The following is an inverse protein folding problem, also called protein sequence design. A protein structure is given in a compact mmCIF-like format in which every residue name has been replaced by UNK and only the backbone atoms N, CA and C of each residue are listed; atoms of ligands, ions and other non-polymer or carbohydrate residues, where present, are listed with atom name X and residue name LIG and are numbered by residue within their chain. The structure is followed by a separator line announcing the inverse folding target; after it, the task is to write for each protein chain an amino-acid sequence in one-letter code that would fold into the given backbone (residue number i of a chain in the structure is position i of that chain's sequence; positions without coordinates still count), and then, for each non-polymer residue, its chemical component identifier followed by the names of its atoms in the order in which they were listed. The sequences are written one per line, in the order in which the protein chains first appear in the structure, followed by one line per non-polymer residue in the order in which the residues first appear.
data_IF_687382624012
#
_entry.id   IF_687382624012
#
_cell.length_a   1.000
_cell.length_b   1.000
_cell.length_c   1.000
_cell.angle_alpha   90.00
_cell.angle_beta   90.00
_cell.angle_gamma   90.00
#
_symmetry.space_group_name_H-M   'P 1'
#
loop_
_entity.id
_entity.type
_entity.pdbx_description
1 polymer ?
#
# COMPACT_ATOMS: atom_id res chain seq x y z
N UNK A 1 -28.94 17.98 24.69
CA UNK A 1 -28.02 16.67 24.11
C UNK A 1 -28.79 16.63 23.07
N UNK A 2 -27.95 17.31 22.09
CA UNK A 2 -28.01 16.49 20.64
C UNK A 2 -26.47 15.48 20.63
N UNK A 3 -27.47 14.26 20.89
CA UNK A 3 -26.66 13.13 20.41
C UNK A 3 -25.66 13.41 19.32
N UNK A 4 -24.17 13.15 19.23
CA UNK A 4 -23.65 13.43 18.21
C UNK A 4 -23.99 11.89 17.11
N UNK A 5 -24.30 12.27 15.85
CA UNK A 5 -24.71 11.04 15.08
C UNK A 5 -22.94 10.85 15.10
N UNK A 6 -22.61 9.77 15.53
CA UNK A 6 -21.53 9.38 15.06
C UNK A 6 -21.53 8.69 13.70
N UNK A 7 -21.27 9.47 12.69
CA UNK A 7 -21.38 9.18 10.97
C UNK A 7 -20.98 7.53 11.27
N UNK A 8 -21.51 6.80 10.63
CA UNK A 8 -21.49 5.33 11.52
C UNK A 8 -19.78 5.01 9.53
N UNK A 9 -19.25 4.88 9.58
CA UNK A 9 -17.90 5.40 8.65
C UNK A 9 -18.26 3.83 7.51
N UNK A 10 -19.19 4.54 6.52
CA UNK A 10 -19.51 3.35 5.50
C UNK A 10 -18.19 3.40 4.62
N UNK A 11 -17.22 2.64 4.87
CA UNK A 11 -16.01 2.46 4.11
C UNK A 11 -16.37 2.00 2.32
N UNK A 12 -17.48 1.69 2.06
CA UNK A 12 -18.20 1.07 0.70
C UNK A 12 -18.16 2.25 -0.29
N UNK A 13 -18.53 3.48 0.14
CA UNK A 13 -19.08 4.64 -0.73
C UNK A 13 -17.38 5.77 -1.12
N UNK A 14 -16.38 5.26 -0.56
CA UNK A 14 -15.22 5.88 -0.66
C UNK A 14 -13.80 4.90 -2.24
N UNK A 15 -13.81 5.69 -3.19
CA UNK A 15 -12.87 5.06 -4.01
C UNK A 15 -11.48 4.93 -3.65
N UNK A 16 -10.86 6.12 -2.46
CA UNK A 16 -9.80 5.76 -2.24
C UNK A 16 -9.36 5.70 -0.89
N UNK A 17 -8.72 5.27 -0.50
CA UNK A 17 -8.26 5.20 0.94
C UNK A 17 -6.86 5.57 1.44
N UNK A 18 -6.64 6.22 2.61
CA UNK A 18 -5.44 6.55 3.14
C UNK A 18 -5.17 5.93 4.52
N UNK A 19 -4.11 5.04 4.60
CA UNK A 19 -3.89 4.41 5.67
C UNK A 19 -2.77 4.31 6.22
N UNK A 20 -2.55 4.36 7.52
CA UNK A 20 -0.93 4.41 8.07
C UNK A 20 -1.24 3.32 9.51
N UNK A 21 -0.80 2.18 8.85
CA UNK A 21 -0.81 0.79 9.48
C UNK A 21 0.05 1.06 10.83
N UNK A 22 -0.33 0.41 11.95
CA UNK A 22 0.50 0.46 13.40
C UNK A 22 0.89 -0.91 13.37
N UNK A 23 0.71 -1.97 13.21
CA UNK A 23 1.08 -3.62 12.80
C UNK A 23 0.86 -4.30 11.62
N UNK A 24 1.26 -5.57 11.77
CA UNK A 24 0.86 -6.39 10.29
C UNK A 24 -0.24 -7.03 10.08
N UNK A 25 -0.89 -7.04 11.24
CA UNK A 25 -2.51 -7.52 11.21
C UNK A 25 -3.59 -6.73 10.25
N UNK A 26 -2.95 -5.48 9.95
CA UNK A 26 -3.51 -4.26 9.42
C UNK A 26 -3.88 -4.22 7.82
N UNK A 27 -3.16 -5.44 7.71
CA UNK A 27 -3.00 -5.84 6.20
C UNK A 27 -4.06 -6.68 5.99
N UNK A 28 -4.84 -7.42 7.18
CA UNK A 28 -6.34 -7.91 6.50
C UNK A 28 -7.46 -6.93 5.92
N UNK A 29 -7.15 -5.46 6.76
CA UNK A 29 -8.38 -4.85 6.45
C UNK A 29 -8.02 -3.91 4.94
N UNK A 30 -6.47 -3.70 4.89
CA UNK A 30 -6.19 -3.79 3.32
C UNK A 30 -6.26 -4.37 2.20
N UNK A 31 -5.92 -5.48 2.71
CA UNK A 31 -6.75 -6.72 1.61
C UNK A 31 -8.07 -6.50 0.98
N UNK A 32 -8.91 -6.51 2.28
CA UNK A 32 -10.82 -6.13 1.73
C UNK A 32 -10.29 -5.11 0.91
N UNK A 33 -10.28 -3.96 1.30
CA UNK A 33 -10.08 -3.17 0.24
C UNK A 33 -9.60 -3.33 -1.20
N UNK A 34 -8.45 -4.13 -1.35
CA UNK A 34 -8.24 -4.29 -2.22
C UNK A 34 -8.93 -4.87 -3.42
N UNK A 35 -9.63 -6.63 -2.58
CA UNK A 35 -10.76 -6.92 -3.00
C UNK A 35 -11.54 -6.10 -3.40
N UNK A 36 -12.52 -5.02 -2.63
CA UNK A 36 -12.95 -3.98 -2.95
C UNK A 36 -12.86 -2.89 -4.23
N UNK A 37 -11.58 -3.18 -4.74
CA UNK A 37 -11.03 -2.57 -6.17
C UNK A 37 -10.66 -1.02 -5.50
N UNK A 38 -10.27 -0.88 -4.25
CA UNK A 38 -9.96 0.74 -3.99
C UNK A 38 -9.14 0.83 -4.00
N UNK A 39 -8.58 1.53 -3.92
CA UNK A 39 -7.29 2.91 -4.33
C UNK A 39 -6.77 2.76 -3.08
N UNK A 40 -5.29 2.30 -2.80
CA UNK A 40 -4.82 2.43 -0.91
C UNK A 40 -3.84 3.50 -1.36
N UNK A 41 -3.70 4.58 -0.49
CA UNK A 41 -2.17 4.90 -0.18
C UNK A 41 -2.04 4.59 1.25
N UNK A 42 -0.57 3.93 1.54
CA UNK A 42 -0.54 2.96 2.77
C UNK A 42 1.06 4.12 3.06
N UNK A 43 1.32 4.42 4.16
CA UNK A 43 2.50 5.34 5.11
C UNK A 43 2.83 4.30 5.94
N UNK A 44 4.22 3.94 5.27
CA UNK A 44 5.17 2.77 6.57
C UNK A 44 6.34 3.66 6.64
N UNK A 45 6.08 5.22 7.32
CA UNK A 45 7.19 5.47 7.57
C UNK A 45 7.68 5.44 9.15
N UNK A 46 6.38 4.90 10.23
CA UNK A 46 6.56 4.86 11.33
C UNK A 46 6.65 3.17 11.90
N UNK A 47 6.41 2.38 10.55
CA UNK A 47 6.82 0.97 11.46
C UNK A 47 8.33 0.51 10.71
N UNK A 48 8.94 -0.07 11.74
CA UNK A 48 10.08 -1.17 11.70
C UNK A 48 10.72 -1.75 10.32
N UNK A 49 11.65 -1.62 9.62
CA UNK A 49 11.95 -2.29 8.54
C UNK A 49 11.40 -4.30 8.31
N UNK A 50 11.53 -4.11 9.23
CA UNK A 50 11.24 -6.00 9.39
C UNK A 50 9.78 -6.17 8.93
N UNK A 51 8.95 -5.84 10.15
CA UNK A 51 7.27 -5.30 9.73
C UNK A 51 6.97 -4.53 8.74
N UNK A 52 7.68 -3.86 7.87
CA UNK A 52 7.41 -3.11 6.68
C UNK A 52 7.25 -4.70 5.52
N UNK A 53 8.76 -5.01 5.49
CA UNK A 53 8.75 -5.65 4.60
C UNK A 53 7.84 -6.91 4.77
N UNK A 54 7.38 -7.75 5.79
CA UNK A 54 6.06 -8.92 5.98
C UNK A 54 5.09 -7.93 5.16
N UNK A 55 4.23 -6.84 5.81
CA UNK A 55 3.62 -6.03 5.39
C UNK A 55 3.44 -5.79 3.73
N UNK A 56 4.61 -5.94 3.26
CA UNK A 56 4.42 -5.52 1.39
C UNK A 56 4.34 -6.87 1.22
N UNK A 57 5.31 -8.03 1.50
CA UNK A 57 4.95 -9.59 0.82
C UNK A 57 3.49 -9.64 0.94
N UNK A 58 2.86 -9.51 2.48
CA UNK A 58 1.63 -10.10 2.33
C UNK A 58 0.52 -9.23 1.19
N UNK A 59 0.33 -7.63 1.21
CA UNK A 59 0.21 -7.00 0.37
C UNK A 59 0.33 -7.47 -1.26
N UNK A 60 1.53 -8.01 -1.54
CA UNK A 60 1.86 -8.27 -2.83
C UNK A 60 1.20 -9.54 -3.05
N UNK A 61 1.13 -10.40 -2.31
CA UNK A 61 0.03 -11.25 -2.85
C UNK A 61 -1.50 -11.20 -2.77
N UNK A 62 -1.99 -10.03 -2.18
CA UNK A 62 -3.10 -9.80 -1.72
C UNK A 62 -3.36 -9.60 -3.49
N UNK A 63 -2.45 -8.30 -3.72
CA UNK A 63 -2.58 -7.20 -5.16
C UNK A 63 -2.69 -8.72 -6.44
N UNK A 64 -2.02 -9.29 -6.25
CA UNK A 64 -1.54 -10.77 -8.24
C UNK A 64 -3.34 -11.14 -7.76
N UNK A 65 -4.03 -11.03 -6.82
CA UNK A 65 -5.53 -11.75 -7.64
C UNK A 65 -6.01 -11.15 -8.04
N UNK A 66 -6.09 -9.52 -8.00
CA UNK A 66 -6.74 -8.13 -8.40
C UNK A 66 -6.14 -7.68 -9.70
N UNK A 67 -4.70 -8.70 -9.90
CA UNK A 67 -3.99 -7.30 -10.96
C UNK A 67 -3.28 -6.21 -10.29
N UNK A 68 -3.45 -6.07 -9.47
CA UNK A 68 -3.08 -5.01 -9.08
C UNK A 68 -1.87 -4.36 -9.00
N UNK A 69 -1.21 -3.49 -8.86
CA UNK A 69 0.37 -2.54 -9.09
C UNK A 69 0.44 -1.57 -7.97
N UNK A 70 1.85 -1.91 -7.33
CA UNK A 70 2.11 -0.80 -5.99
C UNK A 70 2.73 0.32 -6.92
N UNK A 71 2.16 1.70 -6.60
CA UNK A 71 3.19 3.10 -6.80
C UNK A 71 3.96 3.79 -5.70
N UNK A 72 5.28 3.52 -5.81
CA UNK A 72 5.87 4.09 -4.98
C UNK A 72 6.10 5.64 -4.63
N UNK A 73 5.20 6.75 -4.01
CA UNK A 73 5.19 8.10 -4.25
C UNK A 73 6.14 9.08 -3.36
N UNK A 74 6.37 7.62 -2.14
CA UNK A 74 7.73 7.89 -1.63
C UNK A 74 8.50 7.05 -0.33
N UNK A 75 9.67 7.75 0.33
CA UNK A 75 10.78 6.47 0.65
C UNK A 75 9.74 5.20 1.40
N UNK A 76 8.64 5.63 2.09
CA UNK A 76 7.90 4.93 3.06
C UNK A 76 6.45 4.70 2.59
N UNK A 77 6.53 5.35 1.32
CA UNK A 77 4.73 5.90 1.14
C UNK A 77 4.29 5.12 -0.47
N UNK A 78 3.35 4.54 -0.08
CA UNK A 78 2.98 3.37 -1.29
C UNK A 78 1.13 3.81 -1.76
N UNK A 79 1.31 3.38 -3.11
CA UNK A 79 -0.17 3.55 -3.14
C UNK A 79 -0.55 1.93 -3.99
N UNK A 80 -1.55 1.64 -3.76
CA UNK A 80 -2.20 0.14 -4.36
C UNK A 80 -3.03 0.62 -5.69
N UNK A 81 -2.90 0.77 -7.13
CA UNK A 81 -4.06 1.02 -7.52
C UNK A 81 -4.06 -0.39 -8.37
N UNK A 82 -5.76 0.08 -8.27
CA UNK A 82 -6.37 -1.25 -9.04
C UNK A 82 -6.12 -1.62 -10.87
N UNK A 83 -6.60 -2.79 -11.04
CA UNK A 83 -6.25 -2.84 -12.27
C UNK A 83 -7.09 -1.86 -13.68
N UNK A 84 -8.39 -1.49 -12.70
CA UNK A 84 -9.28 -0.46 -13.90
C UNK A 84 -9.14 1.22 -13.41
N UNK A 85 -8.05 1.14 -13.28
CA UNK A 85 -7.59 2.92 -12.42
C UNK A 85 -6.42 2.83 -13.29
N UNK A 86 -6.60 4.05 -13.67
CA UNK A 86 -5.49 4.89 -14.24
C UNK A 86 -4.91 6.25 -13.71
N UNK A 87 -3.58 5.99 -13.16
CA UNK A 87 -2.97 7.05 -12.40
C UNK A 87 -1.94 7.69 -12.98
N UNK A 88 -1.58 9.31 -13.23
CA UNK A 88 -0.92 9.70 -13.36
C UNK A 88 -0.13 10.27 -12.09
N UNK A 89 1.33 9.77 -12.18
CA UNK A 89 2.56 10.57 -10.91
C UNK A 89 3.33 11.45 -11.68
N UNK A 90 3.20 12.85 -11.33
CA UNK A 90 4.38 13.79 -11.85
C UNK A 90 5.17 14.32 -10.55
N UNK A 91 6.22 13.38 -10.83
CA UNK A 91 7.30 13.36 -9.41
C UNK A 91 8.66 13.19 -10.16
N UNK A 92 9.69 13.36 -9.10
CA UNK A 92 11.18 13.07 -10.14
C UNK A 92 11.15 11.64 -9.39
N UNK A 93 11.68 10.80 -10.55
CA UNK A 93 12.11 9.40 -10.86
C UNK A 93 13.01 9.23 -10.18
N UNK A 94 12.76 8.25 -8.87
CA UNK A 94 13.78 7.73 -7.82
C UNK A 94 14.53 6.80 -9.04
N UNK A 95 15.72 6.95 -9.75
CA UNK A 95 16.94 6.11 -10.28
C UNK A 95 16.83 4.79 -8.89
N UNK A 96 15.73 4.25 -8.15
CA UNK A 96 16.12 2.77 -7.87
C UNK A 96 15.12 1.70 -8.61
N UNK A 97 15.65 1.02 -9.59
CA UNK A 97 15.03 -0.24 -10.20
C UNK A 97 13.70 -0.98 -8.75
N UNK A 98 12.56 -0.94 -9.55
CA UNK A 98 11.93 -1.91 -8.69
C UNK A 98 12.29 -2.87 -7.59
N UNK A 99 11.74 -3.45 -6.71
CA UNK A 99 12.15 -4.32 -6.15
C UNK A 99 11.67 -6.00 -6.82
N UNK A 100 11.98 -6.00 -7.74
CA UNK A 100 12.57 -7.12 -8.69
C UNK A 100 12.08 -8.36 -7.01
N UNK A 101 10.64 -8.77 -6.95
CA UNK A 101 10.76 -9.63 -5.77
C UNK A 101 10.56 -10.83 -6.05
N UNK A 102 11.07 -11.20 -7.04
CA UNK A 102 11.56 -12.37 -7.49
C UNK A 102 12.86 -12.73 -8.23
N UNK A 103 13.95 -11.51 -7.28
CA UNK A 103 15.45 -11.98 -7.48
C UNK A 103 15.82 -11.86 -6.14
N UNK A 104 16.92 -12.46 -5.17
CA UNK A 104 17.20 -12.42 -4.10
C UNK A 104 18.43 -12.05 -4.66
N UNK A 105 18.96 -11.29 -4.86
CA UNK A 105 20.39 -10.55 -5.05
C UNK A 105 21.11 -9.86 -3.81
N UNK A 106 21.73 -10.44 -3.24
CA UNK A 106 22.55 -9.96 -2.01
C UNK A 106 23.26 -8.58 -2.79
N UNK A 107 22.64 -7.43 -2.58
CA UNK A 107 24.10 -6.57 -3.20
C UNK A 107 24.90 -7.03 -1.68
N UNK A 108 26.32 -7.22 -2.34
CA UNK A 108 27.53 -7.06 -1.99
C UNK A 108 28.07 -5.50 -2.60
N UNK A 109 27.69 -4.77 -1.47
CA UNK A 109 28.00 -3.39 -1.42
C UNK A 109 29.71 -3.91 -1.87
N UNK A 110 30.64 -3.08 -2.89
CA UNK A 110 31.68 -2.69 -3.08
C UNK A 110 32.28 -0.79 -2.90
N UNK A 111 32.65 -0.47 -2.80
CA UNK A 111 33.07 1.26 -2.37
C UNK A 111 32.75 2.19 -3.54
#
# INVERSE_FOLDING_TARGET
MEAEEVDEFRYEDYSTIFIDPKQFEDCKKIATYIEKEKMITINLENIGPNVAQRIMDFLAGAMEIKNASFAQIAKHVYTIVPENMKVYYEGKKREKKLIDLEKGERFNGEN
#
